data_IF_374622498831
#
_entry.id   IF_374622498831
#
_cell.length_a   1.000
_cell.length_b   1.000
_cell.length_c   1.000
_cell.angle_alpha   90.00
_cell.angle_beta   90.00
_cell.angle_gamma   90.00
#
_symmetry.space_group_name_H-M   'P 1'
#
loop_
_entity.id
_entity.type
_entity.pdbx_description
1 polymer ?
#
# COMPACT_ATOMS: atom_id res chain seq x y z
N UNK A 1 -45.50 19.29 33.24
CA UNK A 1 -44.04 18.72 33.44
C UNK A 1 -44.15 17.14 32.56
N UNK A 2 -45.05 16.79 32.54
CA UNK A 2 -44.63 14.96 31.70
C UNK A 2 -44.89 14.99 30.50
N UNK A 3 -45.17 16.25 29.83
CA UNK A 3 -44.94 16.54 28.12
C UNK A 3 -43.98 16.27 27.58
N UNK A 4 -42.57 16.99 28.31
CA UNK A 4 -41.26 17.64 27.84
C UNK A 4 -40.68 16.24 28.21
N UNK A 5 -40.60 15.49 29.43
CA UNK A 5 -39.68 14.11 29.48
C UNK A 5 -39.90 12.82 27.90
N UNK A 6 -41.50 13.63 27.74
CA UNK A 6 -41.76 12.28 26.68
C UNK A 6 -40.84 13.21 25.28
N UNK A 7 -41.44 14.18 25.00
CA UNK A 7 -40.37 14.45 23.79
C UNK A 7 -38.66 14.67 23.88
N UNK A 8 -38.24 14.23 25.21
CA UNK A 8 -36.53 13.97 25.15
C UNK A 8 -36.31 12.37 25.04
N UNK A 9 -37.11 11.67 25.48
CA UNK A 9 -36.94 10.20 25.28
C UNK A 9 -37.06 9.79 23.60
N UNK A 10 -38.03 10.29 23.09
CA UNK A 10 -38.70 10.30 21.51
C UNK A 10 -37.57 10.70 20.85
N UNK A 11 -37.24 12.25 20.75
CA UNK A 11 -35.35 12.35 20.04
C UNK A 11 -34.43 11.84 20.60
N UNK A 12 -33.78 11.42 22.01
CA UNK A 12 -32.37 10.33 21.99
C UNK A 12 -33.32 9.28 21.43
N UNK A 13 -34.06 8.57 21.57
CA UNK A 13 -34.34 7.25 20.84
C UNK A 13 -34.11 7.73 18.75
N UNK A 14 -34.66 8.57 18.35
CA UNK A 14 -34.23 8.70 17.07
C UNK A 14 -32.98 8.84 16.79
N UNK A 15 -32.00 9.71 17.75
CA UNK A 15 -30.65 9.98 17.61
C UNK A 15 -29.98 8.83 17.35
N UNK A 16 -30.25 7.73 18.43
CA UNK A 16 -29.74 6.64 18.27
C UNK A 16 -29.88 5.79 16.99
N UNK A 17 -30.33 5.84 16.94
CA UNK A 17 -31.72 4.83 15.58
C UNK A 17 -30.45 5.39 14.13
N UNK A 18 -29.99 6.63 14.10
CA UNK A 18 -28.82 7.44 13.21
C UNK A 18 -28.14 6.47 13.20
N UNK A 19 -27.05 6.50 13.95
CA UNK A 19 -25.85 5.66 14.42
C UNK A 19 -25.90 4.19 13.78
N UNK A 20 -26.90 3.90 13.88
CA UNK A 20 -26.65 2.28 13.82
C UNK A 20 -26.17 1.80 11.79
N UNK A 21 -26.30 3.12 11.43
CA UNK A 21 -27.06 2.63 9.42
C UNK A 21 -25.60 2.49 8.72
N UNK A 22 -24.15 2.03 9.33
CA UNK A 22 -22.97 2.04 8.47
C UNK A 22 -21.76 0.66 9.10
N UNK A 23 -23.03 -0.12 9.38
CA UNK A 23 -21.95 -1.85 9.56
C UNK A 23 -21.81 -2.06 7.86
N UNK A 24 -21.29 -1.93 7.38
CA UNK A 24 -20.99 -2.87 5.63
C UNK A 24 -20.47 -4.31 6.40
N UNK A 25 -21.45 -5.24 6.18
CA UNK A 25 -21.26 -6.31 6.21
C UNK A 25 -19.98 -6.65 5.13
N UNK A 26 -18.66 -6.67 5.47
CA UNK A 26 -17.24 -7.21 5.10
C UNK A 26 -17.69 -8.70 4.77
N UNK A 27 -17.58 -8.83 3.46
CA UNK A 27 -18.44 -10.30 2.69
C UNK A 27 -17.01 -10.88 3.35
N UNK A 28 -17.04 -11.64 4.55
CA UNK A 28 -15.94 -12.30 5.29
C UNK A 28 -15.32 -13.51 4.69
N UNK A 29 -16.31 -14.30 3.25
CA UNK A 29 -16.15 -15.39 2.44
C UNK A 29 -15.46 -15.04 1.45
N UNK A 30 -15.28 -14.00 1.07
CA UNK A 30 -14.52 -13.03 -0.17
C UNK A 30 -13.19 -12.93 0.28
N UNK A 31 -13.39 -12.23 1.70
CA UNK A 31 -11.91 -12.12 2.32
C UNK A 31 -10.95 -12.90 2.57
N UNK A 32 -11.41 -14.04 2.64
CA UNK A 32 -10.75 -15.52 3.12
C UNK A 32 -9.74 -15.71 1.60
N UNK A 33 -11.12 -15.84 0.99
CA UNK A 33 -10.79 -16.77 -0.74
C UNK A 33 -9.45 -15.29 -1.15
N UNK A 34 -9.65 -14.39 -1.00
CA UNK A 34 -8.55 -13.66 -1.40
C UNK A 34 -7.40 -13.35 -0.67
N UNK A 35 -7.04 -13.44 0.61
CA UNK A 35 -5.95 -13.80 0.91
C UNK A 35 -5.45 -15.02 1.00
N UNK A 36 -6.46 -16.48 0.80
CA UNK A 36 -5.82 -17.45 0.22
C UNK A 36 -5.04 -17.01 -1.00
N UNK A 37 -5.68 -16.79 -1.89
CA UNK A 37 -4.90 -16.69 -3.74
C UNK A 37 -3.29 -15.74 -3.11
N UNK A 38 -3.51 -14.54 -2.26
CA UNK A 38 -2.37 -13.87 -2.02
C UNK A 38 -1.55 -14.64 -1.53
N UNK A 39 -1.70 -15.54 -0.20
CA UNK A 39 -0.64 -16.34 0.26
C UNK A 39 -0.13 -16.97 -0.98
N UNK A 40 -0.29 -17.17 -2.41
CA UNK A 40 0.05 -18.11 -2.89
C UNK A 40 1.01 -17.88 -3.67
N UNK A 41 1.41 -16.30 -3.50
CA UNK A 41 1.82 -15.65 -4.30
C UNK A 41 3.55 -15.59 -3.72
N UNK A 42 4.81 -16.03 -4.75
CA UNK A 42 6.13 -15.89 -4.65
C UNK A 42 6.46 -14.31 -4.70
N UNK A 43 7.43 -13.67 -4.52
CA UNK A 43 8.13 -12.63 -4.97
C UNK A 43 9.33 -13.18 -5.37
N UNK A 44 9.67 -12.37 -6.81
CA UNK A 44 11.20 -12.33 -7.44
C UNK A 44 12.07 -12.58 -6.23
N UNK A 45 13.62 -12.29 -6.22
CA UNK A 45 14.15 -12.45 -4.90
C UNK A 45 14.56 -10.79 -5.84
N UNK A 46 14.98 -10.24 -4.48
CA UNK A 46 15.82 -8.76 -4.59
C UNK A 46 16.78 -8.90 -5.05
N UNK A 47 17.50 -7.76 -5.78
CA UNK A 47 18.40 -7.39 -6.10
C UNK A 47 19.44 -5.75 -5.53
N UNK A 48 18.44 -5.07 -5.16
CA UNK A 48 19.23 -4.57 -4.34
C UNK A 48 18.56 -4.38 -3.36
N UNK A 49 19.20 -3.23 -2.20
CA UNK A 49 18.68 -2.54 -0.70
C UNK A 49 17.46 -1.94 -0.70
N UNK A 50 16.56 -1.21 -1.55
CA UNK A 50 15.56 -0.82 -1.63
C UNK A 50 14.30 -2.15 -2.24
N UNK A 51 14.80 -2.72 -3.03
CA UNK A 51 13.77 -4.28 -3.56
C UNK A 51 13.66 -4.88 -2.33
N UNK A 52 14.74 -5.32 -1.29
CA UNK A 52 14.85 -6.21 -0.54
C UNK A 52 14.02 -5.53 1.15
N UNK A 53 13.81 -4.45 1.04
CA UNK A 53 13.03 -4.13 2.07
C UNK A 53 11.12 -3.87 1.34
N UNK A 54 10.93 -3.65 -0.16
CA UNK A 54 9.46 -3.55 -0.71
C UNK A 54 9.36 -5.57 -0.16
N UNK A 55 10.21 -6.43 -0.62
CA UNK A 55 10.29 -7.77 -0.45
C UNK A 55 10.27 -8.23 1.14
N UNK A 56 10.68 -7.98 1.66
CA UNK A 56 10.04 -8.20 3.27
C UNK A 56 9.06 -8.25 3.76
N UNK A 57 8.62 -6.36 3.39
CA UNK A 57 7.24 -5.69 3.82
C UNK A 57 6.02 -6.91 2.95
N UNK A 58 6.22 -6.93 1.43
CA UNK A 58 5.22 -7.46 0.86
C UNK A 58 4.93 -9.22 1.54
N UNK A 59 6.10 -9.76 1.51
CA UNK A 59 6.44 -10.80 1.95
C UNK A 59 5.41 -11.14 3.82
N UNK A 60 6.10 -10.33 4.57
CA UNK A 60 5.17 -10.06 5.70
C UNK A 60 3.71 -9.47 5.82
N UNK A 61 3.24 -9.04 4.70
CA UNK A 61 1.78 -8.33 4.74
C UNK A 61 1.20 -9.88 4.32
N UNK A 62 1.51 -10.41 3.10
CA UNK A 62 0.99 -11.32 2.28
C UNK A 62 0.63 -12.54 3.51
N UNK A 63 1.49 -12.90 4.64
CA UNK A 63 1.58 -13.75 5.48
C UNK A 63 2.24 -15.04 4.98
N UNK A 64 3.20 -15.14 3.72
CA UNK A 64 3.19 -16.35 3.03
C UNK A 64 3.88 -17.51 3.45
N UNK A 65 3.24 -18.23 3.90
CA UNK A 65 3.53 -20.01 4.72
C UNK A 65 2.97 -20.83 3.52
N UNK A 66 3.40 -20.47 2.53
CA UNK A 66 2.17 -20.77 1.06
C UNK A 66 2.98 -22.69 1.14
N UNK A 67 1.27 -23.06 1.09
CA UNK A 67 1.23 -24.78 1.34
C UNK A 67 1.44 -25.09 -0.18
N UNK A 68 1.29 -23.92 -1.20
CA UNK A 68 1.28 -24.14 -2.77
C UNK A 68 1.51 -22.83 -3.40
N UNK A 69 2.53 -22.56 -3.88
CA UNK A 69 2.89 -21.35 -5.02
C UNK A 69 2.82 -21.56 -6.22
N UNK A 70 1.38 -20.52 -6.52
CA UNK A 70 0.68 -20.51 -7.62
C UNK A 70 1.31 -20.00 -8.63
N UNK A 71 1.42 -18.51 -8.29
CA UNK A 71 1.63 -17.18 -8.76
C UNK A 71 3.33 -16.72 -8.59
N UNK A 72 3.80 -15.98 -9.42
CA UNK A 72 5.03 -15.21 -9.22
C UNK A 72 4.84 -13.49 -9.48
N UNK A 73 5.35 -13.26 -8.89
CA UNK A 73 5.28 -11.65 -8.38
C UNK A 73 6.94 -11.18 -8.86
N UNK A 74 6.71 -10.80 -9.96
CA UNK A 74 7.92 -9.98 -10.87
C UNK A 74 8.04 -9.10 -10.31
N UNK A 75 8.93 -7.60 -10.06
CA UNK A 75 8.92 -6.70 -9.82
C UNK A 75 10.13 -6.02 -9.82
N UNK A 76 10.09 -4.26 -10.10
CA UNK A 76 11.09 -3.79 -10.17
C UNK A 76 11.02 -2.36 -9.49
N UNK A 77 11.74 -1.87 -8.65
CA UNK A 77 12.05 -0.39 -8.15
C UNK A 77 12.81 0.64 -8.81
N UNK A 78 12.12 1.88 -9.69
CA UNK A 78 12.92 3.10 -10.27
C UNK A 78 12.99 4.01 -8.95
N UNK A 79 14.10 4.44 -8.87
CA UNK A 79 14.37 6.12 -7.98
C UNK A 79 14.66 6.81 -8.63
N UNK A 80 14.12 8.19 -8.35
CA UNK A 80 14.50 9.54 -8.88
C UNK A 80 14.50 10.73 -8.01
N UNK A 81 15.12 11.04 -7.88
CA UNK A 81 15.14 12.62 -6.87
C UNK A 81 15.28 13.56 -7.91
N UNK A 82 14.01 14.54 -7.34
CA UNK A 82 14.01 15.91 -8.15
C UNK A 82 14.28 16.93 -7.04
N UNK A 83 15.02 18.24 -7.05
CA UNK A 83 15.46 19.19 -6.84
C UNK A 83 14.01 20.10 -6.80
N UNK A 84 13.38 20.57 -6.36
CA UNK A 84 12.34 21.60 -6.15
C UNK A 84 13.04 22.83 -6.02
N UNK A 85 13.47 23.46 -6.89
CA UNK A 85 13.55 24.73 -6.57
C UNK A 85 12.73 25.99 -5.74
N UNK A 86 13.12 26.84 -5.01
CA UNK A 86 12.30 27.65 -3.92
C UNK A 86 12.77 28.94 -4.73
N UNK A 87 11.66 29.71 -4.95
CA UNK A 87 12.26 30.60 -5.61
C UNK A 87 12.69 32.06 -4.65
N UNK A 88 12.46 31.56 -3.69
CA UNK A 88 13.13 32.90 -1.94
C UNK A 88 13.99 32.67 -1.58
N UNK A 89 15.21 33.73 -1.66
CA UNK A 89 16.12 33.87 -1.45
C UNK A 89 17.01 33.52 -0.04
N UNK A 90 16.29 32.37 0.42
CA UNK A 90 17.29 32.45 1.89
C UNK A 90 16.11 30.53 1.87
N UNK A 91 14.95 29.86 0.94
CA UNK A 91 14.90 28.96 1.00
C UNK A 91 15.70 27.84 0.96
N UNK A 92 16.07 26.75 1.90
CA UNK A 92 16.36 25.36 1.02
C UNK A 92 15.81 24.39 0.78
N UNK A 93 17.11 23.87 -0.13
CA UNK A 93 16.36 23.24 -1.50
C UNK A 93 15.44 22.20 -1.38
N UNK A 94 14.37 22.06 -1.15
CA UNK A 94 13.49 20.70 -0.89
C UNK A 94 13.61 20.01 -1.98
N UNK A 95 14.05 18.64 -1.62
CA UNK A 95 14.27 17.16 -2.75
C UNK A 95 13.26 16.29 -2.33
N UNK A 96 12.91 16.29 -3.40
CA UNK A 96 11.55 15.51 -4.15
C UNK A 96 12.46 14.04 -4.33
N UNK A 97 12.16 13.33 -3.81
CA UNK A 97 12.52 11.53 -3.51
C UNK A 97 11.27 10.65 -4.35
N UNK A 98 11.09 9.89 -6.08
CA UNK A 98 9.80 9.27 -6.35
C UNK A 98 10.22 7.87 -6.38
N UNK A 99 10.01 7.43 -5.80
CA UNK A 99 9.65 5.37 -6.42
C UNK A 99 8.73 5.00 -7.11
N UNK A 100 8.91 4.24 -7.92
CA UNK A 100 8.11 3.96 -8.81
C UNK A 100 8.62 2.73 -8.79
N UNK A 101 7.03 1.69 -8.79
CA UNK A 101 7.19 0.06 -8.97
C UNK A 101 6.80 -0.10 -9.57
N UNK A 102 7.44 -1.29 -10.75
CA UNK A 102 6.84 -1.83 -11.97
C UNK A 102 6.55 -3.29 -11.04
N UNK A 103 5.35 -4.06 -11.54
CA UNK A 103 5.08 -5.19 -11.52
C UNK A 103 4.27 -6.19 -12.29
N UNK A 104 4.32 -7.76 -12.00
CA UNK A 104 3.98 -8.35 -13.21
C UNK A 104 3.13 -9.68 -12.33
N UNK A 105 2.40 -10.00 -12.38
CA UNK A 105 1.78 -11.47 -11.66
C UNK A 105 1.85 -12.20 -12.87
N UNK A 106 2.12 -13.22 -13.01
CA UNK A 106 2.41 -14.60 -13.35
C UNK A 106 1.75 -15.89 -12.67
N UNK A 107 1.31 -16.52 -13.44
CA UNK A 107 1.14 -18.32 -13.10
C UNK A 107 2.20 -18.89 -13.51
N UNK A 108 2.47 -19.78 -12.52
CA UNK A 108 3.89 -20.55 -12.36
C UNK A 108 3.67 -21.64 -13.23
N UNK A 109 2.44 -22.35 -13.54
CA UNK A 109 2.23 -23.35 -14.07
C UNK A 109 2.30 -23.35 -15.62
N UNK A 110 1.42 -22.36 -16.12
CA UNK A 110 1.30 -21.82 -17.28
C UNK A 110 1.75 -20.97 -18.01
N UNK A 111 2.79 -19.80 -17.27
CA UNK A 111 3.80 -18.96 -17.60
C UNK A 111 2.60 -17.68 -17.64
N UNK A 112 1.06 -17.68 -18.03
CA UNK A 112 0.50 -16.39 -18.36
C UNK A 112 0.64 -15.37 -17.57
N UNK A 113 0.83 -14.19 -18.02
CA UNK A 113 0.96 -13.25 -17.57
C UNK A 113 -0.97 -12.73 -16.97
N UNK A 114 -1.08 -12.59 -15.50
CA UNK A 114 -2.31 -12.48 -14.67
C UNK A 114 -3.06 -10.82 -14.85
N UNK A 115 -1.74 -10.60 -14.25
CA UNK A 115 -1.92 -8.74 -13.92
C UNK A 115 -1.32 -8.14 -13.83
N UNK A 116 -0.69 -6.35 -14.20
CA UNK A 116 0.59 -6.06 -14.53
C UNK A 116 -0.03 -4.52 -14.09
N UNK A 117 0.80 -4.22 -13.43
CA UNK A 117 0.57 -2.69 -13.09
C UNK A 117 1.80 -1.50 -12.61
N UNK A 118 1.93 -0.10 -12.38
CA UNK A 118 2.98 0.31 -12.14
C UNK A 118 2.41 1.65 -11.18
N UNK A 119 3.40 1.49 -10.28
CA UNK A 119 2.43 2.74 -8.88
C UNK A 119 3.50 3.35 -8.88
N UNK A 120 3.63 4.61 -8.17
CA UNK A 120 4.65 5.96 -7.68
C UNK A 120 3.91 6.27 -6.68
N UNK A 121 5.17 6.78 -5.94
CA UNK A 121 4.71 7.02 -4.29
C UNK A 121 6.17 8.14 -4.38
N UNK A 122 5.82 9.24 -3.65
CA UNK A 122 6.92 10.48 -3.47
C UNK A 122 7.38 10.85 -2.28
N UNK A 123 8.30 11.29 -1.57
CA UNK A 123 8.24 11.95 -0.36
C UNK A 123 9.31 12.92 -0.10
N UNK A 124 8.85 14.46 -0.05
CA UNK A 124 9.27 15.72 -0.19
C UNK A 124 10.15 15.44 1.24
N UNK A 125 11.50 15.78 1.15
CA UNK A 125 12.33 15.92 2.55
C UNK A 125 12.65 17.63 2.59
N UNK A 126 12.91 17.63 3.80
CA UNK A 126 13.09 19.39 3.97
C UNK A 126 14.64 19.00 3.93
N UNK A 127 15.37 20.59 3.82
CA UNK A 127 16.76 20.72 3.55
C UNK A 127 17.05 20.88 4.81
N UNK A 128 18.17 20.04 4.63
CA UNK A 128 19.17 19.57 6.50
C UNK A 128 20.34 20.18 5.96
N UNK A 129 20.62 21.06 7.01
CA UNK A 129 22.36 21.83 6.69
C UNK A 129 23.28 20.61 6.94
N UNK A 130 24.06 20.07 5.66
CA UNK A 130 25.13 19.53 5.74
C UNK A 130 24.96 17.92 4.77
N UNK A 131 25.89 17.66 3.98
CA UNK A 131 25.54 16.54 2.91
C UNK A 131 25.38 15.24 3.70
N UNK A 132 25.90 15.02 4.75
CA UNK A 132 25.56 13.85 5.18
C UNK A 132 24.09 13.87 5.68
N UNK A 133 23.68 14.84 6.09
CA UNK A 133 22.44 15.23 7.24
C UNK A 133 21.51 14.47 5.40
N UNK A 134 21.74 15.24 4.58
CA UNK A 134 20.75 14.78 3.18
C UNK A 134 21.24 13.68 2.75
N UNK A 135 22.03 12.76 2.80
CA UNK A 135 21.74 11.87 1.95
C UNK A 135 21.22 10.60 2.93
N UNK A 136 21.28 10.98 4.14
CA UNK A 136 20.39 9.97 5.44
C UNK A 136 19.12 10.53 4.80
N UNK A 137 18.54 11.41 4.61
CA UNK A 137 17.45 12.01 4.70
C UNK A 137 16.90 11.05 3.60
N UNK A 138 17.56 11.42 2.32
CA UNK A 138 16.85 10.59 1.19
C UNK A 138 17.06 9.04 0.99
N UNK A 139 17.80 8.92 1.38
CA UNK A 139 17.88 6.96 2.09
C UNK A 139 16.71 6.50 2.62
N UNK A 140 16.81 7.06 3.81
CA UNK A 140 15.06 6.94 4.41
C UNK A 140 14.16 7.22 3.82
N UNK A 141 13.60 8.52 3.49
CA UNK A 141 12.89 8.88 2.21
C UNK A 141 12.36 7.47 1.15
N UNK A 142 13.33 6.73 0.64
CA UNK A 142 13.65 5.86 -0.99
C UNK A 142 13.17 4.56 0.43
N UNK A 143 13.65 4.12 1.52
CA UNK A 143 13.43 2.98 2.25
C UNK A 143 11.67 3.44 2.55
N UNK A 144 11.16 4.00 3.24
CA UNK A 144 9.56 4.31 3.34
C UNK A 144 8.66 4.30 2.42
N UNK A 145 9.25 4.38 1.28
CA UNK A 145 8.76 4.21 -0.22
C UNK A 145 8.35 2.93 -0.38
N UNK A 146 9.53 2.51 -0.53
CA UNK A 146 9.79 0.89 -0.71
C UNK A 146 8.45 0.67 0.20
N UNK A 147 8.96 0.62 1.45
CA UNK A 147 7.81 -0.38 2.63
C UNK A 147 6.37 0.58 2.01
N UNK A 148 5.43 1.76 1.60
CA UNK A 148 4.49 1.74 1.21
C UNK A 148 4.28 1.34 -0.33
N UNK A 149 5.21 1.64 -1.22
CA UNK A 149 5.21 0.40 -2.45
C UNK A 149 4.54 -0.70 -2.37
N UNK A 150 5.14 -1.35 -1.53
CA UNK A 150 4.69 -3.18 -1.14
C UNK A 150 3.32 -2.75 -0.23
N UNK A 151 2.75 -2.41 0.21
CA UNK A 151 1.35 -2.01 0.97
C UNK A 151 0.90 -1.87 -0.20
N UNK A 152 0.84 -0.77 -1.03
CA UNK A 152 0.20 -0.47 -2.11
C UNK A 152 -0.08 -1.65 -3.53
N UNK A 153 1.04 -2.36 -3.78
CA UNK A 153 1.01 -3.85 -4.66
C UNK A 153 0.38 -4.48 -4.06
N UNK A 154 0.38 -4.85 -2.65
CA UNK A 154 -0.61 -5.71 -2.45
C UNK A 154 -2.31 -5.89 -1.97
N UNK A 155 -2.56 -4.28 -2.06
CA UNK A 155 -4.04 -3.65 -1.96
C UNK A 155 -4.07 -3.92 -3.38
N UNK A 156 -3.35 -3.59 -4.36
CA UNK A 156 -3.84 -3.87 -5.88
C UNK A 156 -4.07 -5.11 -6.34
N UNK A 157 -3.65 -6.21 -5.56
CA UNK A 157 -3.87 -7.51 -6.15
C UNK A 157 -4.53 -7.55 -5.40
N UNK A 158 -5.55 -7.48 -4.13
CA UNK A 158 -6.21 -8.07 -3.33
C UNK A 158 -7.52 -7.18 -4.28
N UNK A 159 -7.60 -6.27 -4.47
CA UNK A 159 -8.30 -5.77 -5.22
C UNK A 159 -8.87 -6.75 -6.86
N UNK A 160 -7.93 -6.86 -7.13
CA UNK A 160 -7.61 -7.43 -8.82
C UNK A 160 -7.93 -8.96 -8.57
N UNK A 161 -8.26 -9.85 -7.48
CA UNK A 161 -8.41 -10.99 -6.95
C UNK A 161 -9.67 -10.88 -6.78
N UNK A 162 -10.27 -9.94 -5.64
CA UNK A 162 -12.02 -9.21 -5.47
C UNK A 162 -12.70 -9.33 -6.39
N UNK A 163 -12.34 -8.71 -7.53
CA UNK A 163 -12.89 -8.22 -8.81
C UNK A 163 -12.75 -9.92 -10.04
N UNK A 164 -11.85 -10.56 -9.84
CA UNK A 164 -11.45 -11.79 -10.57
C UNK A 164 -11.45 -13.01 -10.01
N UNK A 165 -12.77 -13.55 -9.03
CA UNK A 165 -12.62 -14.72 -8.43
C UNK A 165 -11.89 -16.00 -9.13
N UNK A 166 -11.95 -16.25 -10.46
CA UNK A 166 -11.95 -17.23 -11.28
C UNK A 166 -10.22 -17.54 -11.95
N UNK A 167 -9.62 -16.30 -11.58
CA UNK A 167 -8.39 -16.00 -12.01
C UNK A 167 -7.10 -16.80 -11.31
#
# INVERSE_FOLDING_TARGET
MLWAEKCFYLTSCLIILLFTGCIGTINTENDVFVKDKISQITAKNPESHIELLFFKQFHHIARNMPVSVNYMLIYSLDVSNTQTLSVTQNSSNLKNTVVTVAFELKNMQTGRLIHQGKIKSEATSGAVSGLFAQERSEKFAQERLAILLAQRVYQNLYLYFLENPDS
#
